data_IF_335853353059
#
_entry.id   IF_335853353059
#
_cell.length_a   1.000
_cell.length_b   1.000
_cell.length_c   1.000
_cell.angle_alpha   90.00
_cell.angle_beta   90.00
_cell.angle_gamma   90.00
#
_symmetry.space_group_name_H-M   'P 1'
#
loop_
_entity.id
_entity.type
_entity.pdbx_description
1 polymer ?
#
# COMPACT_ATOMS: atom_id res chain seq x y z
N UNK A 1 55.52 -7.88 -1.14
CA UNK A 1 54.05 -7.56 -1.77
C UNK A 1 53.11 -8.14 -1.23
N UNK A 2 53.63 -8.36 0.29
CA UNK A 2 52.15 -9.44 0.73
C UNK A 2 51.69 -7.75 1.31
N UNK A 3 52.15 -7.12 2.13
CA UNK A 3 52.19 -6.30 2.95
C UNK A 3 50.85 -4.87 2.89
N UNK A 4 50.82 -4.54 1.32
CA UNK A 4 49.99 -3.75 0.79
C UNK A 4 48.21 -4.87 0.33
N UNK A 5 48.38 -5.56 0.07
CA UNK A 5 47.37 -6.56 -0.14
C UNK A 5 46.82 -7.14 1.19
N UNK A 6 47.48 -7.45 2.29
CA UNK A 6 46.97 -7.95 3.67
C UNK A 6 46.77 -6.71 4.71
N UNK A 7 46.99 -5.57 4.28
CA UNK A 7 46.45 -4.61 5.03
C UNK A 7 46.16 -3.48 4.53
N UNK A 8 46.33 -2.82 3.49
CA UNK A 8 45.66 -1.44 2.74
C UNK A 8 44.38 -2.08 2.29
N UNK A 9 44.57 -3.04 1.06
CA UNK A 9 43.16 -3.57 0.80
C UNK A 9 42.25 -4.27 1.60
N UNK A 10 42.13 -4.78 2.60
CA UNK A 10 40.83 -5.13 3.41
C UNK A 10 40.88 -3.60 4.33
N UNK A 11 41.73 -3.12 4.55
CA UNK A 11 41.11 -1.31 5.48
C UNK A 11 40.19 -0.62 4.03
N UNK A 12 40.85 -0.29 2.82
CA UNK A 12 39.97 -0.16 2.07
C UNK A 12 38.73 -0.55 1.34
N UNK A 13 38.49 -1.62 1.84
CA UNK A 13 36.95 -2.83 1.73
C UNK A 13 36.51 -2.09 2.88
N UNK A 14 36.94 -2.15 4.28
CA UNK A 14 36.00 -1.85 5.10
C UNK A 14 35.78 0.13 4.70
N UNK A 15 36.91 0.65 4.22
CA UNK A 15 36.51 2.41 4.36
C UNK A 15 35.16 2.34 3.53
N UNK A 16 35.33 1.77 1.88
CA UNK A 16 34.41 1.93 0.84
C UNK A 16 33.53 1.17 1.41
N UNK A 17 33.19 0.19 2.08
CA UNK A 17 31.51 0.18 2.87
C UNK A 17 31.54 0.87 3.76
N UNK A 18 31.57 1.34 4.25
CA UNK A 18 31.38 2.44 5.53
C UNK A 18 30.91 4.01 4.90
N UNK A 19 31.66 4.16 4.18
CA UNK A 19 31.44 5.19 3.01
C UNK A 19 29.93 4.78 2.42
N UNK A 20 29.91 3.44 1.74
CA UNK A 20 28.99 3.01 0.88
C UNK A 20 27.61 3.11 1.96
N UNK A 21 27.80 2.70 3.04
CA UNK A 21 26.41 2.83 4.15
C UNK A 21 25.91 3.91 4.70
N UNK A 22 27.32 4.44 4.38
CA UNK A 22 27.02 6.67 4.97
C UNK A 22 25.94 6.87 3.65
N UNK A 23 26.40 6.89 2.50
CA UNK A 23 25.72 7.42 1.81
C UNK A 23 24.36 6.70 1.41
N UNK A 24 24.25 5.22 1.47
CA UNK A 24 22.84 5.26 1.44
C UNK A 24 22.31 5.49 2.25
N UNK A 25 22.68 5.52 3.45
CA UNK A 25 21.30 5.90 4.64
C UNK A 25 21.72 7.47 4.15
N UNK A 26 22.58 8.14 4.28
CA UNK A 26 22.58 9.66 3.53
C UNK A 26 21.15 10.00 2.41
N UNK A 27 21.22 9.34 1.42
CA UNK A 27 20.72 9.63 0.49
C UNK A 27 19.27 9.58 0.32
N UNK A 28 18.50 9.31 1.92
CA UNK A 28 16.85 8.39 1.72
C UNK A 28 16.41 10.24 2.61
N UNK A 29 17.31 10.86 3.06
CA UNK A 29 17.18 12.31 3.82
C UNK A 29 17.43 13.41 2.81
N UNK A 30 18.23 13.03 1.66
CA UNK A 30 18.39 14.09 0.64
C UNK A 30 16.82 14.99 -0.11
N UNK A 31 16.81 16.08 0.21
CA UNK A 31 15.36 16.64 -0.67
C UNK A 31 14.99 16.12 -1.53
N UNK A 32 16.28 16.07 -2.17
CA UNK A 32 16.18 15.03 -4.09
C UNK A 32 15.01 13.40 -3.69
N UNK A 33 15.18 12.83 -2.75
CA UNK A 33 14.71 11.72 -2.44
C UNK A 33 12.96 12.25 -1.77
N UNK A 34 13.23 13.06 -0.94
CA UNK A 34 11.56 13.21 -0.37
C UNK A 34 10.70 14.34 -1.63
N UNK A 35 11.24 14.78 -2.63
CA UNK A 35 10.56 15.74 -3.65
C UNK A 35 9.84 14.78 -4.58
N UNK A 36 9.78 13.09 -4.40
CA UNK A 36 8.63 12.62 -5.11
C UNK A 36 7.13 12.55 -4.06
N UNK A 37 6.57 13.10 -5.37
CA UNK A 37 4.93 13.94 -5.58
C UNK A 37 4.73 12.47 -4.52
N UNK A 38 3.73 12.73 -3.77
CA UNK A 38 2.67 12.47 -2.73
C UNK A 38 1.79 11.24 -3.78
N UNK A 39 1.57 10.25 -3.44
CA UNK A 39 0.44 9.40 -4.20
C UNK A 39 -0.62 10.95 -4.31
N UNK A 40 -0.83 11.46 -5.47
CA UNK A 40 -2.45 11.84 -5.68
C UNK A 40 -3.09 11.25 -6.33
N UNK A 41 -3.88 10.54 -4.54
CA UNK A 41 -5.60 9.90 -4.35
C UNK A 41 -6.22 11.34 -5.15
N UNK A 42 -6.87 10.56 -6.27
CA UNK A 42 -7.86 11.54 -7.11
C UNK A 42 -8.83 11.85 -5.62
N UNK A 43 -8.63 12.54 -5.18
CA UNK A 43 -10.24 12.93 -3.97
C UNK A 43 -11.14 12.32 -4.88
N UNK A 44 -11.48 11.49 -3.75
CA UNK A 44 -12.98 10.67 -4.00
C UNK A 44 -13.12 12.21 -3.90
N UNK A 45 -13.55 13.45 -3.92
CA UNK A 45 -14.87 14.24 -4.35
C UNK A 45 -15.02 14.81 -5.37
N UNK A 46 -15.76 13.48 -5.84
CA UNK A 46 -16.41 13.28 -6.55
C UNK A 46 -17.22 11.80 -6.59
N UNK A 47 -17.35 11.50 -5.29
CA UNK A 47 -18.56 10.72 -5.51
C UNK A 47 -19.84 11.74 -5.43
N UNK A 48 -20.47 11.60 -6.48
CA UNK A 48 -22.32 12.07 -6.57
C UNK A 48 -22.93 11.99 -5.24
N UNK A 49 -23.79 12.23 -4.42
CA UNK A 49 -24.36 11.63 -3.28
C UNK A 49 -24.98 10.06 -4.08
N UNK A 50 -24.29 9.55 -3.28
CA UNK A 50 -24.58 8.15 -3.80
C UNK A 50 -25.88 7.92 -4.13
N UNK A 51 -26.48 7.50 -5.08
CA UNK A 51 -27.62 7.58 -5.60
C UNK A 51 -27.63 5.74 -4.45
N UNK A 52 -28.64 5.86 -3.36
CA UNK A 52 -28.76 4.98 -2.91
C UNK A 52 -28.87 3.78 -2.99
N UNK A 53 -27.42 3.32 -3.32
CA UNK A 53 -27.15 2.33 -4.03
C UNK A 53 -28.68 0.72 -3.91
N UNK A 54 -29.22 1.11 -4.76
CA UNK A 54 -30.89 0.14 -4.43
C UNK A 54 -30.35 -1.29 -4.34
N UNK A 55 -30.25 -1.24 -3.35
CA UNK A 55 -29.75 -2.67 -2.30
C UNK A 55 -30.77 -3.84 -3.20
N UNK A 56 -32.36 -3.17 -4.03
CA UNK A 56 -32.98 -3.98 -4.27
C UNK A 56 -32.27 -5.16 -5.04
N UNK A 57 -31.61 -5.58 -5.74
CA UNK A 57 -31.19 -6.53 -6.35
C UNK A 57 -30.65 -8.17 -5.01
N UNK A 58 -29.76 -7.51 -4.05
CA UNK A 58 -29.57 -7.91 -3.23
C UNK A 58 -29.75 -8.66 -1.82
N UNK A 59 -31.09 -7.49 -2.03
CA UNK A 59 -31.96 -7.71 -0.37
C UNK A 59 -32.36 -8.47 -0.64
N UNK A 60 -33.33 -8.81 -1.74
CA UNK A 60 -34.30 -9.75 -2.62
C UNK A 60 -34.14 -10.93 -2.46
N UNK A 61 -32.75 -11.99 -1.91
CA UNK A 61 -32.27 -12.90 -2.19
C UNK A 61 -32.46 -13.51 -0.85
N UNK A 62 -31.72 -12.54 0.09
CA UNK A 62 -31.78 -13.00 1.86
C UNK A 62 -33.25 -12.74 2.19
N UNK A 63 -33.98 -11.79 1.90
CA UNK A 63 -35.16 -11.77 2.26
C UNK A 63 -35.84 -12.85 2.15
N UNK A 64 -36.15 -13.76 1.06
CA UNK A 64 -36.85 -14.55 0.63
C UNK A 64 -35.74 -15.93 0.96
N UNK A 65 -34.28 -15.87 1.89
CA UNK A 65 -34.03 -16.92 2.32
C UNK A 65 -34.24 -16.84 3.63
N UNK A 66 -34.24 -15.90 4.46
CA UNK A 66 -34.70 -15.83 6.03
C UNK A 66 -36.29 -15.90 6.07
N UNK A 67 -37.22 -15.59 5.60
CA UNK A 67 -38.50 -15.66 5.68
C UNK A 67 -39.36 -16.96 4.87
N UNK A 68 -38.58 -17.26 3.75
CA UNK A 68 -39.08 -18.51 2.70
C UNK A 68 -39.81 -17.41 2.05
N UNK A 69 -40.56 -17.91 0.56
CA UNK A 69 -41.01 -17.98 -0.23
C UNK A 69 -42.43 -17.33 0.19
N UNK A 70 -42.79 -15.98 0.55
CA UNK A 70 -44.10 -15.34 0.60
C UNK A 70 -45.33 -16.32 0.08
N UNK A 71 -45.31 -17.19 -0.73
CA UNK A 71 -46.54 -18.24 -1.38
C UNK A 71 -46.94 -19.20 -0.23
N UNK A 72 -46.19 -19.22 1.04
CA UNK A 72 -46.42 -19.78 1.94
C UNK A 72 -47.50 -19.34 3.87
N UNK A 73 -47.06 -17.80 3.28
CA UNK A 73 -48.13 -17.21 4.15
C UNK A 73 -49.62 -17.46 3.87
N UNK A 74 -49.67 -18.77 4.93
CA UNK A 74 -51.31 -18.62 4.70
C UNK A 74 -52.34 -17.81 5.45
N UNK A 75 -52.94 -17.09 3.99
CA UNK A 75 -54.03 -15.83 5.22
C UNK A 75 -54.96 -16.33 6.13
N UNK A 76 -54.82 -15.80 7.44
CA UNK A 76 -55.37 -16.34 8.55
C UNK A 76 -56.54 -15.32 8.40
#
# INVERSE_FOLDING_TARGET
>A
MSFFRSYIAPLLIVLIFAVAMLAVSARIFLPSDMMAPAPIEETVSTLPPAPLASSDGLTLDLSEFIHGPAAYQVEG
#
